data_IF_586092140984
#
_entry.id   IF_586092140984
#
_cell.length_a   1.000
_cell.length_b   1.000
_cell.length_c   1.000
_cell.angle_alpha   90.00
_cell.angle_beta   90.00
_cell.angle_gamma   90.00
#
_symmetry.space_group_name_H-M   'P 1'
#
loop_
_entity.id
_entity.type
_entity.pdbx_description
1 polymer ?
#
# COMPACT_ATOMS: atom_id res chain seq x y z
N UNK A 1 -62.42 -40.09 -0.98
CA UNK A 1 -62.88 -37.98 -1.97
C UNK A 1 -62.76 -37.01 -1.05
N UNK A 2 -61.82 -36.21 -0.91
CA UNK A 2 -61.62 -34.93 -1.22
C UNK A 2 -62.28 -34.19 0.27
N UNK A 3 -61.28 -33.16 0.39
CA UNK A 3 -60.35 -32.45 0.19
C UNK A 3 -59.88 -32.02 1.41
N UNK A 4 -58.31 -31.30 1.43
CA UNK A 4 -58.09 -30.40 2.70
C UNK A 4 -58.20 -28.95 2.76
N UNK A 5 -58.44 -28.10 3.58
CA UNK A 5 -57.87 -27.03 3.77
C UNK A 5 -56.94 -26.61 5.13
N UNK A 6 -56.01 -26.67 5.07
CA UNK A 6 -55.48 -26.52 6.15
C UNK A 6 -55.22 -24.56 6.38
N UNK A 7 -55.49 -24.28 7.11
CA UNK A 7 -55.05 -22.96 7.82
C UNK A 7 -54.75 -23.06 9.44
N UNK A 8 -53.27 -23.03 9.26
CA UNK A 8 -52.46 -23.02 10.32
C UNK A 8 -51.36 -21.84 9.97
N UNK A 9 -51.95 -20.39 10.03
CA UNK A 9 -51.41 -19.14 10.10
C UNK A 9 -50.36 -18.78 11.81
N UNK A 10 -49.27 -18.89 12.03
CA UNK A 10 -48.55 -18.11 13.15
C UNK A 10 -47.56 -18.54 13.24
N UNK A 11 -46.38 -18.99 12.49
CA UNK A 11 -45.29 -18.22 13.22
C UNK A 11 -44.00 -17.31 12.63
N UNK A 12 -44.07 -16.30 13.21
CA UNK A 12 -43.56 -15.17 13.19
C UNK A 12 -42.23 -15.43 12.39
N UNK A 13 -42.20 -14.73 10.96
CA UNK A 13 -40.76 -14.77 10.73
C UNK A 13 -40.10 -13.08 10.68
N UNK A 14 -39.08 -13.18 12.15
CA UNK A 14 -38.41 -11.82 12.64
C UNK A 14 -37.34 -11.89 11.92
N UNK A 15 -38.29 -11.52 10.88
CA UNK A 15 -36.98 -10.69 9.77
C UNK A 15 -35.94 -9.31 10.61
N UNK A 16 -35.28 -9.28 11.09
CA UNK A 16 -34.69 -8.10 11.74
C UNK A 16 -33.88 -7.85 10.18
N UNK A 17 -34.62 -7.09 9.70
CA UNK A 17 -34.50 -5.90 8.08
C UNK A 17 -33.57 -5.25 9.48
N UNK A 18 -32.07 -5.31 10.09
CA UNK A 18 -31.13 -4.43 9.90
C UNK A 18 -31.36 -3.32 8.95
N UNK A 19 -32.29 -2.76 9.08
CA UNK A 19 -32.27 -1.47 8.22
C UNK A 19 -30.64 -0.42 9.06
N UNK A 20 -29.41 -0.53 8.53
CA UNK A 20 -28.53 0.43 8.59
C UNK A 20 -28.64 1.87 8.70
N UNK A 21 -28.38 1.94 9.90
CA UNK A 21 -28.23 3.53 10.49
C UNK A 21 -28.00 4.42 8.94
N UNK A 22 -28.17 5.24 8.01
CA UNK A 22 -27.58 5.80 7.44
C UNK A 22 -27.42 7.69 7.69
N UNK A 23 -25.96 7.70 7.43
CA UNK A 23 -26.02 9.65 8.01
C UNK A 23 -24.35 9.56 7.32
N UNK A 24 -24.41 11.16 7.66
CA UNK A 24 -22.97 11.73 7.27
C UNK A 24 -21.89 11.17 7.89
N UNK A 25 -22.01 10.58 9.26
CA UNK A 25 -20.67 10.29 10.09
C UNK A 25 -20.55 8.51 9.73
N UNK A 26 -21.39 8.16 9.27
CA UNK A 26 -21.21 6.86 8.72
C UNK A 26 -20.78 6.66 7.46
N UNK A 27 -20.91 7.59 6.61
CA UNK A 27 -20.35 7.82 5.13
C UNK A 27 -18.78 7.94 5.04
N UNK A 28 -18.78 8.65 6.20
CA UNK A 28 -17.50 9.54 6.31
C UNK A 28 -16.35 8.11 7.49
N UNK A 29 -16.57 7.50 8.04
CA UNK A 29 -16.17 5.81 8.45
C UNK A 29 -16.28 4.94 7.61
N UNK A 30 -17.55 5.01 6.35
CA UNK A 30 -17.22 3.91 5.31
C UNK A 30 -15.86 4.82 4.04
N UNK A 31 -15.86 5.31 3.66
CA UNK A 31 -14.84 6.06 2.79
C UNK A 31 -13.81 6.08 3.21
N UNK A 32 -13.77 6.06 4.76
CA UNK A 32 -11.61 6.22 5.04
C UNK A 32 -11.88 4.82 5.02
N UNK A 33 -12.58 3.79 5.92
CA UNK A 33 -12.11 2.09 5.46
C UNK A 33 -11.82 1.54 4.22
N UNK A 34 -12.53 2.34 3.32
CA UNK A 34 -12.15 1.69 2.08
C UNK A 34 -10.81 1.96 1.49
N UNK A 35 -10.77 3.52 2.43
CA UNK A 35 -8.98 3.96 1.88
C UNK A 35 -8.12 3.59 1.90
N UNK A 36 -7.85 2.54 3.54
CA UNK A 36 -7.56 2.11 4.73
C UNK A 36 -7.07 0.31 3.75
N UNK A 37 -8.72 -0.40 3.75
CA UNK A 37 -8.50 -1.24 3.01
C UNK A 37 -8.04 -1.60 1.78
N UNK A 38 -8.47 -0.56 0.66
CA UNK A 38 -7.60 -0.38 -0.36
C UNK A 38 -5.76 -0.14 -0.41
N UNK A 39 -5.51 0.52 0.15
CA UNK A 39 -4.60 0.96 1.05
C UNK A 39 -3.19 -0.47 1.19
N UNK A 40 -4.13 -1.87 2.15
CA UNK A 40 -3.60 -2.62 2.39
C UNK A 40 -3.30 -3.86 1.71
N UNK A 41 -4.19 -3.50 0.83
CA UNK A 41 -4.40 -4.63 -0.19
C UNK A 41 -3.54 -4.74 -1.19
N UNK A 42 -2.89 -3.14 -1.30
CA UNK A 42 -1.97 -2.72 -2.20
C UNK A 42 -0.42 -2.84 -1.68
N UNK A 43 -0.66 -2.62 -0.23
CA UNK A 43 0.81 -3.35 0.49
C UNK A 43 0.88 -5.08 -0.06
N UNK A 44 -0.33 -5.60 0.23
CA UNK A 44 -0.34 -7.37 0.20
C UNK A 44 0.08 -7.95 -1.42
N UNK A 45 -0.29 -6.93 -1.98
CA UNK A 45 -0.03 -7.22 -3.60
C UNK A 45 1.80 -6.89 -3.95
N UNK A 46 2.35 -6.36 -3.17
CA UNK A 46 3.88 -5.93 -3.43
C UNK A 46 4.30 -7.58 -2.72
N UNK A 47 5.07 -8.31 -3.51
CA UNK A 47 5.05 -9.61 -3.67
C UNK A 47 6.51 -9.28 -3.43
N UNK A 48 6.81 -9.18 -1.76
CA UNK A 48 7.72 -9.37 -0.83
C UNK A 48 9.29 -10.13 -1.37
N UNK A 49 8.70 -11.09 -2.22
CA UNK A 49 9.95 -12.08 -2.83
C UNK A 49 10.88 -11.13 -4.50
N UNK A 50 9.61 -10.87 -5.28
CA UNK A 50 10.13 -9.75 -5.79
C UNK A 50 10.53 -8.37 -5.65
N UNK A 51 9.98 -7.85 -4.90
CA UNK A 51 10.40 -6.90 -4.53
C UNK A 51 11.91 -6.68 -3.96
N UNK A 52 12.37 -7.86 -2.85
CA UNK A 52 13.55 -8.06 -2.30
C UNK A 52 14.76 -8.41 -3.56
N UNK A 53 14.26 -9.35 -4.62
CA UNK A 53 14.65 -9.87 -6.03
C UNK A 53 14.87 -8.75 -6.50
N UNK A 54 14.56 -7.35 -6.74
CA UNK A 54 14.46 -6.19 -7.51
C UNK A 54 15.36 -5.28 -6.92
N UNK A 55 15.20 -4.90 -5.19
CA UNK A 55 16.06 -4.55 -4.76
C UNK A 55 17.84 -4.78 -4.72
N UNK A 56 17.58 -6.27 -4.46
CA UNK A 56 19.11 -7.32 -4.74
C UNK A 56 19.82 -6.56 -5.80
N UNK A 57 18.72 -6.94 -7.00
CA UNK A 57 19.71 -6.47 -8.16
C UNK A 57 20.66 -5.03 -8.22
N UNK A 58 19.72 -3.98 -8.09
CA UNK A 58 20.17 -2.68 -7.64
C UNK A 58 20.93 -3.01 -7.34
N UNK A 59 21.19 -3.21 -5.71
CA UNK A 59 22.28 -3.32 -4.72
C UNK A 59 23.60 -3.65 -5.59
N UNK A 60 23.05 -4.88 -6.59
CA UNK A 60 24.54 -5.72 -7.05
C UNK A 60 24.96 -4.39 -7.65
N UNK A 61 23.95 -3.82 -8.91
CA UNK A 61 25.00 -2.64 -9.45
C UNK A 61 25.30 -0.99 -8.88
N UNK A 62 24.99 -1.43 -7.85
CA UNK A 62 25.53 -0.20 -6.98
C UNK A 62 27.04 -0.25 -6.67
N UNK A 63 27.23 -1.56 -5.96
CA UNK A 63 28.61 -1.78 -5.54
C UNK A 63 29.11 -2.60 -6.75
N UNK A 64 29.20 -2.58 -7.92
CA UNK A 64 29.58 -2.71 -9.23
C UNK A 64 30.02 -1.10 -9.58
N UNK A 65 29.31 -0.53 -9.60
CA UNK A 65 29.51 0.98 -9.75
C UNK A 65 30.41 1.86 -8.65
N UNK A 66 30.43 1.62 -7.81
CA UNK A 66 31.35 2.32 -6.50
C UNK A 66 32.58 2.06 -7.07
N UNK A 67 32.97 0.73 -7.59
CA UNK A 67 34.44 0.15 -8.60
C UNK A 67 34.73 0.49 -9.32
N UNK A 68 33.96 1.98 -10.35
CA UNK A 68 34.45 2.62 -11.33
C UNK A 68 35.05 3.57 -10.68
N UNK A 69 36.32 4.11 -11.51
CA UNK A 69 36.97 5.45 -11.34
C UNK A 69 36.54 6.40 -12.62
N UNK A 70 36.51 7.83 -12.10
CA UNK A 70 35.57 8.56 -13.46
C UNK A 70 36.49 8.49 -14.18
N UNK A 71 35.91 8.64 -15.28
CA UNK A 71 36.22 8.86 -16.67
C UNK A 71 35.49 10.33 -17.40
N UNK A 72 36.42 11.08 -17.96
CA UNK A 72 35.47 12.14 -18.90
C UNK A 72 35.03 12.04 -19.88
N UNK A 73 35.18 11.05 -20.39
CA UNK A 73 34.80 10.72 -21.44
C UNK A 73 33.22 10.00 -21.57
N UNK A 74 33.16 9.47 -20.26
CA UNK A 74 32.22 8.88 -19.71
C UNK A 74 31.38 9.76 -19.40
N UNK A 75 31.15 11.00 -18.53
CA UNK A 75 30.73 11.79 -17.54
C UNK A 75 29.03 11.79 -18.04
N UNK A 76 28.63 11.50 -19.22
CA UNK A 76 27.08 11.01 -19.24
C UNK A 76 26.62 10.03 -18.43
N UNK A 77 27.35 8.75 -18.26
CA UNK A 77 27.08 7.59 -17.65
C UNK A 77 27.29 7.64 -16.36
N UNK A 78 28.42 8.59 -15.63
CA UNK A 78 28.43 8.71 -14.17
C UNK A 78 27.16 9.69 -13.65
N UNK A 79 26.74 10.57 -14.53
CA UNK A 79 25.85 11.78 -14.16
C UNK A 79 24.28 10.86 -14.12
N UNK A 80 24.44 10.29 -15.46
CA UNK A 80 22.54 10.25 -15.65
C UNK A 80 22.66 8.42 -15.12
N UNK A 81 23.18 7.62 -15.91
CA UNK A 81 23.16 6.26 -15.09
C UNK A 81 23.09 5.75 -13.99
N UNK A 82 24.36 5.91 -13.35
CA UNK A 82 24.70 5.94 -12.06
C UNK A 82 23.39 7.10 -11.27
N UNK A 83 23.08 8.19 -11.64
CA UNK A 83 22.03 8.76 -10.58
C UNK A 83 20.74 8.09 -10.85
N UNK A 84 20.33 7.88 -11.89
CA UNK A 84 19.62 6.68 -12.17
C UNK A 84 19.43 5.46 -11.64
N UNK A 85 20.53 4.74 -11.45
CA UNK A 85 20.83 3.94 -10.57
C UNK A 85 20.64 3.55 -9.13
N UNK A 86 21.14 5.23 -8.56
CA UNK A 86 20.81 5.59 -7.08
C UNK A 86 19.72 5.56 -6.62
N UNK A 87 19.18 6.41 -7.19
CA UNK A 87 17.90 7.13 -7.11
C UNK A 87 16.30 5.83 -7.35
N UNK A 88 16.55 4.66 -7.82
CA UNK A 88 15.68 3.25 -8.09
C UNK A 88 16.33 2.45 -7.20
N UNK A 89 17.77 2.67 -6.64
CA UNK A 89 17.78 1.77 -5.70
C UNK A 89 17.11 2.67 -4.14
N UNK A 90 17.01 3.52 -4.21
CA UNK A 90 17.04 4.56 -2.97
C UNK A 90 15.67 4.71 -2.65
N UNK A 91 14.97 4.60 -3.54
CA UNK A 91 13.32 4.58 -3.73
C UNK A 91 12.73 3.27 -3.06
N UNK A 92 13.34 1.89 -3.38
CA UNK A 92 12.89 0.62 -2.99
C UNK A 92 13.43 0.66 -1.62
N UNK A 93 14.74 1.38 -1.33
CA UNK A 93 15.42 1.25 0.42
C UNK A 93 14.67 2.28 1.34
N UNK A 94 14.07 3.01 0.72
CA UNK A 94 12.96 4.19 1.92
C UNK A 94 11.52 3.52 1.89
N UNK A 95 11.29 3.21 1.13
CA UNK A 95 10.01 2.56 0.96
C UNK A 95 10.23 1.04 1.94
N UNK A 96 11.19 0.45 2.17
CA UNK A 96 10.96 -0.73 2.90
C UNK A 96 11.82 -0.35 4.53
N UNK A 97 12.12 0.40 4.11
CA UNK A 97 12.59 1.37 5.59
C UNK A 97 11.59 1.62 6.40
N UNK A 98 10.66 2.38 6.01
CA UNK A 98 9.73 3.39 6.12
C UNK A 98 8.32 2.27 6.68
N UNK A 99 8.04 1.35 5.64
CA UNK A 99 7.22 0.26 6.00
C UNK A 99 7.76 -0.83 6.91
N UNK A 100 8.92 -1.11 7.33
CA UNK A 100 9.06 -1.85 8.78
C UNK A 100 9.03 -0.96 9.85
N UNK A 101 10.19 -0.03 9.56
CA UNK A 101 10.43 1.08 10.72
C UNK A 101 9.38 1.82 11.53
N UNK A 102 8.45 2.05 10.50
CA UNK A 102 7.41 2.87 11.16
C UNK A 102 6.35 1.36 11.21
N UNK A 103 6.31 0.38 10.98
CA UNK A 103 5.39 -0.54 10.97
C UNK A 103 3.77 -0.78 10.23
N UNK A 104 4.07 -0.23 8.69
CA UNK A 104 2.73 0.13 8.08
C UNK A 104 1.87 -0.69 7.64
N UNK A 105 1.92 -2.04 7.87
CA UNK A 105 1.44 -3.47 7.97
C UNK A 105 0.79 -3.59 9.22
N UNK A 106 1.63 -2.89 10.25
CA UNK A 106 0.46 -2.95 11.98
C UNK A 106 -0.17 -2.13 11.73
N UNK A 107 -0.25 -0.65 11.70
CA UNK A 107 -0.87 0.50 11.72
C UNK A 107 -2.41 0.29 10.64
N UNK A 108 -2.07 0.12 9.64
CA UNK A 108 -3.04 -0.28 8.83
C UNK A 108 -4.06 -1.14 9.40
N UNK A 109 -3.52 -2.40 9.80
CA UNK A 109 -4.59 -3.34 10.31
C UNK A 109 -5.21 -3.07 12.37
N UNK A 110 -4.28 -2.02 12.32
CA UNK A 110 -5.08 -1.72 13.78
C UNK A 110 -6.29 -0.57 13.57
N UNK A 111 -6.01 0.50 12.41
CA UNK A 111 -7.07 1.68 11.61
C UNK A 111 -8.34 0.62 11.26
N UNK A 112 -8.00 -0.15 10.25
CA UNK A 112 -9.08 -0.92 10.03
C UNK A 112 -9.83 -1.71 10.86
N UNK A 113 -9.35 -2.53 12.23
CA UNK A 113 -9.98 -2.84 13.35
C UNK A 113 -10.72 -1.91 13.96
N UNK A 114 -10.12 -0.18 14.10
CA UNK A 114 -11.01 0.77 14.87
C UNK A 114 -12.01 1.10 14.15
N UNK A 115 -12.41 1.46 12.57
CA UNK A 115 -12.56 1.84 11.71
C UNK A 115 -14.26 0.79 11.77
N UNK A 116 -13.67 -0.67 11.72
CA UNK A 116 -14.74 -1.46 11.97
C UNK A 116 -15.63 -1.66 13.14
N UNK A 117 -15.11 -1.32 13.96
CA UNK A 117 -15.46 -1.07 15.39
C UNK A 117 -16.53 -0.01 15.51
N UNK A 118 -15.69 1.44 15.25
CA UNK A 118 -16.43 2.97 15.09
C UNK A 118 -17.82 2.60 14.37
N UNK A 119 -17.59 1.90 12.94
CA UNK A 119 -19.21 1.57 12.35
C UNK A 119 -20.06 0.69 12.90
N UNK A 120 -19.71 -0.38 13.60
CA UNK A 120 -20.74 -0.91 14.62
C UNK A 120 -21.11 -0.04 15.50
N UNK A 121 -20.41 0.37 16.27
CA UNK A 121 -21.11 1.42 17.60
C UNK A 121 -21.75 2.66 17.13
N UNK A 122 -21.08 3.24 15.81
CA UNK A 122 -22.69 3.97 15.41
C UNK A 122 -23.75 3.50 14.45
N UNK A 123 -23.21 2.83 14.13
CA UNK A 123 -24.47 1.68 13.64
C UNK A 123 -25.59 0.99 14.23
N UNK A 124 -25.00 0.81 15.56
CA UNK A 124 -25.88 -0.09 16.62
C UNK A 124 -26.41 1.05 17.37
N UNK A 125 -26.31 2.22 17.68
CA UNK A 125 -26.44 3.15 18.18
C UNK A 125 -25.92 3.43 19.94
N UNK A 126 -24.93 2.62 19.92
CA UNK A 126 -24.23 2.07 21.49
C UNK A 126 -23.03 3.03 22.06
N UNK A 127 -22.56 4.13 20.98
CA UNK A 127 -22.09 5.15 21.09
C UNK A 127 -22.92 6.66 20.80
N UNK A 128 -22.71 8.14 21.56
CA UNK A 128 -23.54 9.11 20.76
C UNK A 128 -22.88 9.41 19.48
N UNK A 129 -23.20 10.43 18.87
CA UNK A 129 -22.66 10.88 17.69
C UNK A 129 -21.66 12.05 18.03
N UNK A 130 -21.76 12.89 18.90
CA UNK A 130 -20.31 13.35 19.00
C UNK A 130 -18.88 13.02 19.77
N UNK A 131 -19.31 11.78 20.27
CA UNK A 131 -18.33 10.62 20.07
C UNK A 131 -18.08 9.79 19.28
N UNK A 132 -18.35 9.61 18.47
CA UNK A 132 -18.57 8.68 17.20
C UNK A 132 -17.55 10.12 16.45
N UNK A 133 -17.72 11.15 16.37
CA UNK A 133 -17.33 11.99 15.54
C UNK A 133 -16.23 12.50 16.21
N UNK A 134 -15.83 12.53 17.59
CA UNK A 134 -14.80 12.62 18.20
C UNK A 134 -13.16 11.43 17.53
N UNK A 135 -13.45 9.85 18.26
CA UNK A 135 -13.16 8.71 17.52
C UNK A 135 -12.69 8.76 16.45
N UNK A 136 -13.59 9.15 15.16
CA UNK A 136 -13.16 9.60 13.77
C UNK A 136 -12.08 10.62 13.49
N UNK A 137 -12.42 11.21 13.88
CA UNK A 137 -11.17 12.46 13.89
C UNK A 137 -10.18 12.27 14.62
N UNK A 138 -10.05 11.56 15.80
CA UNK A 138 -8.55 10.76 16.19
C UNK A 138 -8.11 9.94 15.45
N UNK A 139 -9.14 9.01 14.64
CA UNK A 139 -8.70 8.08 13.61
C UNK A 139 -7.91 8.36 12.69
N UNK A 140 -8.26 9.95 11.72
CA UNK A 140 -8.23 10.57 10.72
C UNK A 140 -7.10 11.30 10.72
N UNK A 141 -6.46 11.55 12.18
CA UNK A 141 -5.53 12.56 12.24
C UNK A 141 -4.13 11.26 12.68
N UNK A 142 -4.87 10.06 12.75
CA UNK A 142 -3.84 8.82 13.19
C UNK A 142 -3.18 8.28 11.75
N UNK A 143 -3.77 8.24 11.09
CA UNK A 143 -4.14 6.96 9.68
C UNK A 143 -3.99 7.95 8.24
N UNK A 144 -4.27 8.96 8.33
CA UNK A 144 -4.57 10.42 7.00
C UNK A 144 -2.91 10.23 6.46
N UNK A 145 -1.75 11.02 7.87
CA UNK A 145 -0.80 11.05 7.13
C UNK A 145 -0.03 10.16 6.62
N UNK A 146 -0.20 8.50 7.13
CA UNK A 146 0.30 7.83 6.97
C UNK A 146 -0.19 7.23 5.78
N UNK A 147 -1.31 7.42 4.82
CA UNK A 147 -1.89 6.98 3.85
C UNK A 147 -1.09 7.71 2.77
N UNK A 148 -0.88 9.19 3.07
CA UNK A 148 -0.34 9.98 2.24
C UNK A 148 1.00 9.85 1.84
N UNK A 149 1.93 9.44 2.87
CA UNK A 149 3.30 8.86 3.21
C UNK A 149 3.35 7.60 1.71
N UNK A 150 2.93 6.51 2.38
CA UNK A 150 2.23 5.60 1.81
C UNK A 150 1.99 5.07 0.29
N UNK A 151 0.95 6.32 -0.17
CA UNK A 151 0.46 6.84 -1.58
C UNK A 151 1.84 7.34 -2.33
N UNK A 152 2.57 8.30 -1.53
CA UNK A 152 3.24 9.24 -1.71
C UNK A 152 4.54 8.05 -2.82
N UNK A 153 5.25 7.23 -1.79
CA UNK A 153 6.27 6.02 -1.68
C UNK A 153 5.82 4.96 -3.19
N UNK A 154 4.62 4.75 -3.02
CA UNK A 154 4.14 3.25 -3.63
C UNK A 154 4.28 3.72 -5.53
N UNK A 155 3.88 4.65 -5.88
CA UNK A 155 4.20 5.48 -7.14
C UNK A 155 5.27 5.71 -7.67
N UNK A 156 6.15 5.89 -6.85
CA UNK A 156 7.34 5.82 -7.15
C UNK A 156 8.31 4.04 -6.76
N UNK A 157 8.03 3.02 -6.05
CA UNK A 157 8.14 1.60 -5.64
C UNK A 157 7.61 0.96 -7.32
N UNK A 158 6.23 1.49 -7.42
CA UNK A 158 5.50 1.07 -8.73
C UNK A 158 6.27 0.96 -9.82
N UNK A 159 7.06 2.06 -10.44
CA UNK A 159 7.71 2.71 -11.73
C UNK A 159 9.16 2.46 -11.60
N UNK A 160 9.93 1.95 -10.23
CA UNK A 160 10.57 0.96 -10.32
C UNK A 160 11.12 -1.01 -10.38
N UNK A 161 9.75 -0.81 -10.25
CA UNK A 161 9.53 -2.30 -9.93
C UNK A 161 9.07 -2.57 -11.71
N UNK A 162 8.23 -1.76 -12.31
CA UNK A 162 7.48 -2.11 -13.65
C UNK A 162 9.19 -1.90 -14.42
N UNK A 163 10.11 -0.88 -14.51
CA UNK A 163 11.27 -0.91 -14.89
C UNK A 163 12.54 -1.82 -14.57
N UNK A 164 12.67 -2.64 -13.55
CA UNK A 164 13.56 -3.29 -12.60
C UNK A 164 14.05 -4.51 -14.06
N UNK A 165 13.54 -5.30 -14.63
CA UNK A 165 13.99 -6.29 -15.59
C UNK A 165 15.10 -5.45 -16.67
N UNK A 166 14.33 -4.18 -17.09
CA UNK A 166 14.98 -3.09 -18.15
C UNK A 166 16.50 -2.22 -17.76
N UNK A 167 16.18 -2.53 -16.35
CA UNK A 167 17.56 -1.77 -15.63
C UNK A 167 18.65 -2.37 -15.39
N UNK A 168 18.41 -3.77 -15.14
CA UNK A 168 19.36 -4.88 -14.87
C UNK A 168 19.84 -5.22 -16.31
N UNK A 169 19.04 -5.54 -17.23
CA UNK A 169 19.52 -5.59 -18.56
C UNK A 169 20.78 -4.38 -18.84
N UNK A 170 20.17 -3.40 -19.08
CA UNK A 170 20.74 -2.16 -19.24
C UNK A 170 22.09 -1.58 -18.64
N UNK A 171 22.54 -2.58 -17.16
CA UNK A 171 23.49 -2.09 -16.31
C UNK A 171 24.56 -3.33 -16.74
N UNK A 172 23.88 -4.55 -16.97
CA UNK A 172 24.81 -5.54 -17.12
C UNK A 172 25.78 -5.14 -18.66
N UNK A 173 24.93 -4.78 -19.61
CA UNK A 173 25.50 -4.51 -20.95
C UNK A 173 26.39 -3.42 -20.48
N UNK A 174 26.60 -2.52 -19.68
CA UNK A 174 27.11 -1.31 -19.96
C UNK A 174 28.45 -2.26 -18.66
N UNK A 175 28.32 -2.57 -17.80
CA UNK A 175 29.46 -3.70 -17.56
C UNK A 175 30.38 -4.71 -18.32
N UNK A 176 29.13 -4.98 -19.30
CA UNK A 176 30.27 -6.36 -20.19
C UNK A 176 30.79 -5.58 -20.96
N UNK A 177 29.96 -4.40 -21.14
CA UNK A 177 31.41 -3.36 -22.18
C UNK A 177 32.65 -2.43 -22.01
N UNK A 178 32.28 -2.21 -20.06
CA UNK A 178 33.37 -1.51 -19.43
C UNK A 178 34.69 -1.54 -19.65
N UNK A 179 35.57 -2.66 -20.10
CA UNK A 179 36.74 -2.81 -20.03
C UNK A 179 36.83 -3.00 -21.24
N UNK A 180 36.18 -3.29 -22.59
CA UNK A 180 36.42 -3.80 -23.81
C UNK A 180 36.22 -2.36 -24.89
N UNK A 181 35.99 -1.22 -23.99
CA UNK A 181 35.95 0.24 -24.70
C UNK A 181 34.44 0.38 -24.78
N UNK A 182 33.70 1.20 -24.14
CA UNK A 182 32.22 1.62 -24.30
C UNK A 182 31.90 2.40 -25.61
N UNK A 183 31.87 1.88 -26.65
CA UNK A 183 31.51 1.93 -28.17
C UNK A 183 30.86 3.14 -28.30
#
# INVERSE_FOLDING_TARGET
MDTLKCCFAGAGLLALLSCGRSGPIGSEIEELRETVDSSNAVLQELDSAQFMEAFNRLERHIEIAKTKDYDAKLEAIFFNDFEWLRSSHRALFKFETLRRGEQWDGQLLLSQKQLDALHHDWNSRVMPDDSVRIALEEEKNSVLPLLATLHTRLDEVRYVMKQNDSLDLHFQKLWDSWDSGIK
#
